data_IF_678113834059
#
_entry.id   IF_678113834059
#
_cell.length_a   1.000
_cell.length_b   1.000
_cell.length_c   1.000
_cell.angle_alpha   90.00
_cell.angle_beta   90.00
_cell.angle_gamma   90.00
#
_symmetry.space_group_name_H-M   'P 1'
#
loop_
_entity.id
_entity.type
_entity.pdbx_description
1 polymer ?
#
# COMPACT_ATOMS: atom_id res chain seq x y z
N UNK A 1 -1.51 -82.35 1.27
CA UNK A 1 -1.31 -81.18 2.43
C UNK A 1 -0.25 -80.63 1.83
N UNK A 2 -0.72 -79.26 2.01
CA UNK A 2 -1.13 -78.16 0.81
C UNK A 2 -0.16 -76.88 1.64
N UNK A 3 0.39 -76.51 1.85
CA UNK A 3 1.69 -75.43 2.90
C UNK A 3 0.99 -73.58 2.64
N UNK A 4 0.10 -72.78 2.79
CA UNK A 4 -0.07 -71.93 2.38
C UNK A 4 1.28 -70.77 3.39
N UNK A 5 1.38 -70.37 2.22
CA UNK A 5 2.66 -69.35 2.63
C UNK A 5 2.30 -67.77 2.82
N UNK A 6 2.53 -67.74 4.47
CA UNK A 6 2.46 -66.50 5.02
C UNK A 6 2.93 -65.45 3.84
N UNK A 7 2.34 -64.64 3.41
CA UNK A 7 2.81 -63.30 2.75
C UNK A 7 3.32 -62.21 3.78
N UNK A 8 4.44 -62.34 4.03
CA UNK A 8 5.46 -60.96 4.85
C UNK A 8 4.32 -59.85 4.47
N UNK A 9 3.81 -58.95 4.92
CA UNK A 9 3.59 -57.70 4.66
C UNK A 9 4.51 -56.80 5.01
N UNK A 10 5.61 -56.75 4.62
CA UNK A 10 6.33 -56.09 4.84
C UNK A 10 5.82 -54.74 5.50
N UNK A 11 6.65 -54.78 6.91
CA UNK A 11 6.23 -53.20 7.60
C UNK A 11 7.58 -52.23 7.38
N UNK A 12 6.51 -50.91 7.56
CA UNK A 12 7.63 -49.83 7.19
C UNK A 12 8.24 -49.97 8.21
N UNK A 13 10.21 -49.61 7.86
CA UNK A 13 10.77 -49.97 8.71
C UNK A 13 11.23 -48.15 9.31
N UNK A 14 11.14 -48.15 10.51
CA UNK A 14 11.52 -46.72 11.42
C UNK A 14 11.86 -45.82 10.83
N UNK A 15 13.36 -46.09 10.43
CA UNK A 15 14.17 -45.14 9.35
C UNK A 15 13.38 -44.71 8.26
N UNK A 16 12.50 -45.65 7.50
CA UNK A 16 11.77 -45.21 6.15
C UNK A 16 10.76 -44.05 6.85
N UNK A 17 10.03 -43.94 7.75
CA UNK A 17 9.24 -43.17 8.30
C UNK A 17 10.04 -41.62 8.75
N UNK A 18 10.86 -41.96 9.37
CA UNK A 18 12.04 -40.76 9.76
C UNK A 18 12.15 -39.91 8.10
N UNK A 19 12.82 -40.68 7.59
CA UNK A 19 13.19 -40.19 6.21
C UNK A 19 11.98 -39.33 5.47
N UNK A 20 10.94 -40.04 5.51
CA UNK A 20 9.59 -39.55 5.02
C UNK A 20 9.30 -38.11 5.27
N UNK A 21 9.48 -38.19 7.06
CA UNK A 21 9.17 -36.99 7.63
C UNK A 21 10.14 -35.97 7.35
N UNK A 22 11.21 -36.15 7.22
CA UNK A 22 12.20 -34.72 6.99
C UNK A 22 11.74 -34.11 5.46
N UNK A 23 11.53 -35.16 4.52
CA UNK A 23 11.32 -34.84 3.37
C UNK A 23 10.44 -33.82 3.15
N UNK A 24 8.89 -34.53 3.70
CA UNK A 24 7.51 -33.83 4.18
C UNK A 24 7.80 -32.69 4.68
N UNK A 25 8.71 -32.65 5.89
CA UNK A 25 8.94 -30.79 6.49
C UNK A 25 9.66 -30.03 5.93
N UNK A 26 10.66 -30.31 5.13
CA UNK A 26 11.25 -29.45 4.39
C UNK A 26 10.06 -29.04 2.76
N UNK A 27 9.38 -29.91 2.18
CA UNK A 27 8.51 -29.62 1.03
C UNK A 27 7.07 -28.44 1.84
N UNK A 28 6.89 -28.59 3.12
CA UNK A 28 5.67 -28.35 3.99
C UNK A 28 6.28 -26.55 3.66
N UNK A 29 8.06 -26.34 4.60
CA UNK A 29 8.10 -25.39 4.95
C UNK A 29 8.42 -24.64 3.37
N UNK A 30 8.98 -25.26 2.39
CA UNK A 30 9.60 -24.29 0.97
C UNK A 30 7.88 -24.38 0.45
N UNK A 31 7.04 -24.65 0.26
CA UNK A 31 5.88 -24.55 -0.24
C UNK A 31 5.03 -23.54 0.75
N UNK A 32 5.23 -23.53 2.25
CA UNK A 32 4.41 -22.22 2.75
C UNK A 32 5.54 -21.39 2.44
N UNK A 33 6.31 -20.91 2.94
CA UNK A 33 7.33 -19.63 2.73
C UNK A 33 7.30 -19.05 1.01
N UNK A 34 7.23 -20.13 -0.06
CA UNK A 34 7.20 -19.15 -1.21
C UNK A 34 5.66 -18.85 -1.10
N UNK A 35 4.28 -19.18 -0.89
CA UNK A 35 3.21 -18.87 -1.07
C UNK A 35 2.82 -17.90 -0.14
N UNK A 36 3.71 -17.76 1.14
CA UNK A 36 3.82 -16.69 2.15
C UNK A 36 3.86 -15.32 1.23
N UNK A 37 5.58 -15.32 0.77
CA UNK A 37 6.00 -14.33 0.06
C UNK A 37 5.50 -13.98 -1.10
N UNK A 38 4.66 -14.46 -2.20
CA UNK A 38 3.92 -14.86 -3.03
C UNK A 38 2.51 -13.76 -2.62
N UNK A 39 2.04 -14.02 -1.95
CA UNK A 39 0.83 -13.46 -1.53
C UNK A 39 1.12 -11.94 -0.86
N UNK A 40 2.27 -11.65 0.01
CA UNK A 40 3.23 -10.56 0.45
C UNK A 40 2.98 -9.30 -0.66
N UNK A 41 3.65 -10.05 -1.70
CA UNK A 41 4.23 -8.99 -2.92
C UNK A 41 3.14 -8.52 -3.98
N UNK A 42 2.25 -9.86 -4.18
CA UNK A 42 0.78 -9.37 -4.41
C UNK A 42 0.12 -8.13 -3.62
N UNK A 43 -0.15 -8.63 -2.70
CA UNK A 43 -0.83 -7.42 -1.75
C UNK A 43 0.18 -5.45 -1.67
N UNK A 44 1.61 -6.36 -1.64
CA UNK A 44 2.01 -5.24 -2.12
C UNK A 44 1.75 -4.06 -3.35
N UNK A 45 1.75 -5.08 -4.43
CA UNK A 45 1.26 -4.39 -5.83
C UNK A 45 0.25 -3.87 -5.73
N UNK A 46 -0.88 -4.76 -5.12
CA UNK A 46 -2.18 -4.22 -5.39
C UNK A 46 -2.29 -2.71 -4.70
N UNK A 47 -1.73 -2.85 -3.51
CA UNK A 47 -1.64 -1.29 -2.99
C UNK A 47 -1.09 -0.43 -3.93
N UNK A 48 0.28 -0.60 -4.48
CA UNK A 48 0.80 0.64 -4.99
C UNK A 48 0.06 1.03 -6.60
N UNK A 49 -0.49 -0.21 -7.03
CA UNK A 49 -1.49 -0.07 -8.44
C UNK A 49 -3.02 0.87 -7.82
N UNK A 50 -3.09 0.32 -6.27
CA UNK A 50 -4.52 1.51 -6.08
C UNK A 50 -3.97 2.70 -5.41
N UNK A 51 -2.80 3.19 -4.95
CA UNK A 51 -2.06 4.27 -5.06
C UNK A 51 -2.00 5.03 -6.24
N UNK A 52 -1.69 4.70 -7.05
CA UNK A 52 -1.76 5.26 -8.64
C UNK A 52 -2.64 5.31 -9.13
N UNK A 53 -3.79 4.44 -9.14
CA UNK A 53 -5.17 5.03 -9.33
C UNK A 53 -6.02 6.09 -8.74
N UNK A 54 -5.47 6.51 -7.45
CA UNK A 54 -6.37 7.25 -6.67
C UNK A 54 -5.15 8.42 -6.85
N UNK A 55 -4.02 8.51 -7.29
CA UNK A 55 -3.35 9.72 -7.76
C UNK A 55 -3.68 9.96 -9.08
N UNK A 56 -3.81 9.07 -10.33
CA UNK A 56 -4.56 9.46 -11.18
C UNK A 56 -6.36 10.27 -11.22
N UNK A 57 -6.35 9.80 -10.52
CA UNK A 57 -8.02 9.98 -10.22
C UNK A 57 -8.15 11.48 -9.89
N UNK A 58 -6.86 11.78 -8.75
CA UNK A 58 -6.61 13.23 -8.18
C UNK A 58 -6.27 14.22 -9.30
N UNK A 59 -5.19 13.78 -10.20
CA UNK A 59 -4.77 14.83 -11.07
C UNK A 59 -5.84 14.54 -12.04
N UNK A 60 -6.62 14.04 -12.82
CA UNK A 60 -7.56 13.90 -13.94
C UNK A 60 -8.69 14.98 -12.89
N UNK A 61 -9.38 14.94 -12.35
CA UNK A 61 -10.28 15.45 -11.57
C UNK A 61 -9.60 17.01 -10.99
N UNK A 62 -8.60 17.46 -10.48
CA UNK A 62 -7.57 18.74 -10.84
C UNK A 62 -7.70 19.17 -12.11
N UNK A 63 -7.27 18.55 -13.14
CA UNK A 63 -7.54 18.78 -14.61
C UNK A 63 -8.87 19.17 -15.44
N UNK A 64 -10.00 18.43 -14.76
CA UNK A 64 -11.22 18.83 -14.88
C UNK A 64 -11.79 20.08 -14.30
N UNK A 65 -11.16 21.01 -13.13
CA UNK A 65 -11.69 22.00 -12.78
C UNK A 65 -10.47 23.35 -13.34
N UNK A 66 -10.10 22.85 -14.49
CA UNK A 66 -8.73 23.70 -14.82
C UNK A 66 -7.74 24.13 -13.99
N UNK A 67 -7.35 23.45 -12.80
CA UNK A 67 -6.13 23.74 -12.20
C UNK A 67 -6.50 24.61 -11.29
N UNK A 68 -7.65 24.50 -10.08
CA UNK A 68 -8.16 25.50 -9.18
C UNK A 68 -6.68 25.55 -8.25
N UNK A 69 -6.54 26.86 -7.91
CA UNK A 69 -6.56 27.04 -6.52
C UNK A 69 -6.68 26.49 -5.15
N UNK A 70 -8.36 26.42 -5.67
CA UNK A 70 -9.18 26.36 -3.91
C UNK A 70 -10.09 24.80 -4.69
N UNK A 71 -9.03 23.59 -5.09
CA UNK A 71 -9.46 22.42 -5.56
C UNK A 71 -9.38 21.72 -4.49
N UNK A 72 -10.47 20.86 -4.01
CA UNK A 72 -10.73 20.16 -2.97
C UNK A 72 -11.20 18.94 -3.18
N UNK A 73 -10.48 17.82 -3.15
CA UNK A 73 -10.98 16.55 -3.43
C UNK A 73 -12.23 16.02 -2.45
N UNK A 74 -12.22 16.41 -1.45
CA UNK A 74 -13.24 16.16 -0.83
C UNK A 74 -14.91 16.34 -1.38
N UNK A 75 -15.04 17.53 -2.31
CA UNK A 75 -16.19 18.13 -2.55
C UNK A 75 -16.88 18.03 -4.55
N UNK A 76 -15.29 17.44 -4.64
CA UNK A 76 -15.09 16.80 -6.25
C UNK A 76 -15.56 15.21 -6.08
N UNK A 77 -14.78 14.86 -4.86
CA UNK A 77 -14.86 13.05 -5.11
C UNK A 77 -15.61 12.44 -4.04
N UNK A 78 -15.72 13.61 -3.01
CA UNK A 78 -16.54 12.95 -2.06
C UNK A 78 -17.64 11.90 -1.74
N UNK A 79 -18.30 12.02 -3.32
CA UNK A 79 -19.46 11.23 -3.43
C UNK A 79 -19.06 9.62 -4.15
N UNK A 80 -17.82 9.07 -4.46
CA UNK A 80 -17.42 8.43 -5.27
C UNK A 80 -16.49 7.81 -4.22
N UNK A 81 -15.47 8.43 -3.44
CA UNK A 81 -14.39 8.33 -2.67
C UNK A 81 -14.57 8.39 -1.63
N UNK A 82 -13.95 7.55 -0.35
CA UNK A 82 -14.08 8.13 1.22
C UNK A 82 -13.42 8.97 1.11
N UNK A 83 -12.99 10.76 0.87
CA UNK A 83 -11.65 11.58 1.26
C UNK A 83 -12.34 12.29 2.49
N UNK A 84 -11.19 11.89 3.25
CA UNK A 84 -11.43 13.20 4.92
C UNK A 84 -9.97 13.66 5.03
N UNK A 85 -10.72 14.59 5.24
CA UNK A 85 -9.29 15.93 5.86
C UNK A 85 -8.81 15.34 6.73
N UNK A 86 -7.32 15.75 7.51
CA UNK A 86 -6.84 15.56 8.17
C UNK A 86 -7.54 16.06 9.80
N UNK A 87 -7.93 14.32 10.70
CA UNK A 87 -8.28 15.14 12.15
C UNK A 87 -7.67 15.74 12.84
N UNK A 88 -7.65 16.57 13.50
CA UNK A 88 -6.63 17.64 14.26
C UNK A 88 -5.53 16.22 15.29
N UNK A 89 -6.21 15.24 15.45
CA UNK A 89 -5.15 14.35 16.32
C UNK A 89 -4.95 13.34 14.94
N UNK A 90 -5.15 13.69 14.20
CA UNK A 90 -4.42 12.21 12.87
C UNK A 90 -2.38 12.62 12.71
N UNK A 91 -2.20 12.64 13.76
CA UNK A 91 -0.33 12.26 13.75
C UNK A 91 0.27 12.14 12.34
N UNK A 92 -0.17 10.84 11.72
CA UNK A 92 0.33 10.60 10.34
C UNK A 92 0.56 11.29 9.85
N UNK A 93 -0.43 12.82 8.96
CA UNK A 93 -0.46 13.17 8.15
C UNK A 93 0.28 14.93 8.55
N UNK A 94 0.71 14.66 9.67
CA UNK A 94 1.96 15.87 10.14
C UNK A 94 3.01 15.39 9.74
N UNK A 95 3.67 14.39 9.63
CA UNK A 95 4.71 13.58 9.33
C UNK A 95 4.62 13.30 7.63
N UNK A 96 3.79 13.03 7.40
CA UNK A 96 3.92 12.95 5.77
C UNK A 96 4.64 13.79 5.14
N UNK A 97 4.80 14.95 4.95
CA UNK A 97 6.02 15.98 4.83
C UNK A 97 7.05 15.40 4.62
N UNK A 98 7.83 14.83 5.68
CA UNK A 98 8.36 14.05 5.68
C UNK A 98 8.98 12.94 4.88
N UNK A 99 8.49 12.43 4.69
CA UNK A 99 8.48 10.66 3.44
C UNK A 99 8.08 11.22 2.05
N UNK A 100 7.20 12.17 1.80
CA UNK A 100 5.98 12.42 0.72
C UNK A 100 7.19 13.56 -0.04
N UNK A 101 8.25 14.09 0.79
CA UNK A 101 9.36 15.41 0.11
C UNK A 101 8.20 16.28 -1.00
N UNK A 102 7.24 17.44 -0.68
CA UNK A 102 6.75 18.53 -1.28
C UNK A 102 8.19 19.13 -2.66
N UNK A 103 8.08 18.85 -3.85
CA UNK A 103 9.16 19.59 -4.33
C UNK A 103 9.62 21.14 -4.06
N UNK A 104 10.28 21.84 -4.01
CA UNK A 104 10.47 23.24 -4.10
C UNK A 104 9.80 24.21 -4.97
N UNK A 105 9.11 24.98 -4.28
CA UNK A 105 8.65 25.91 -4.70
C UNK A 105 6.76 25.61 -5.19
N UNK A 106 6.77 24.40 -4.39
CA UNK A 106 4.98 23.99 -4.71
C UNK A 106 4.51 24.46 -3.33
N UNK A 107 3.00 25.18 -3.80
CA UNK A 107 2.10 25.54 -2.68
C UNK A 107 1.09 24.16 -1.99
N UNK A 108 1.44 24.21 -1.41
CA UNK A 108 0.36 23.02 -0.91
C UNK A 108 -1.09 22.86 -0.46
N UNK A 109 -1.61 22.69 -1.66
CA UNK A 109 -3.26 22.40 -1.73
C UNK A 109 -4.10 21.67 -0.48
N UNK A 110 -3.30 20.72 -0.22
CA UNK A 110 -3.95 19.92 1.05
C UNK A 110 -3.41 18.73 1.36
N UNK A 111 -4.12 18.17 2.35
CA UNK A 111 -3.63 16.51 2.45
C UNK A 111 -4.47 16.32 2.64
N UNK A 112 -4.77 15.10 2.64
CA UNK A 112 -6.19 13.90 2.71
C UNK A 112 -5.94 12.48 3.31
N UNK A 113 -6.91 11.82 3.78
CA UNK A 113 -7.02 10.79 3.91
C UNK A 113 -7.55 9.92 2.85
N UNK A 114 -7.55 8.88 2.65
CA UNK A 114 -8.42 8.08 1.52
C UNK A 114 -8.83 6.76 1.71
N UNK A 115 -10.19 6.28 2.28
CA UNK A 115 -10.19 4.65 2.46
C UNK A 115 -10.56 4.10 1.11
N UNK A 116 -9.99 3.26 1.06
CA UNK A 116 -10.42 2.45 -0.64
C UNK A 116 -10.61 1.18 -0.22
N UNK A 117 -10.98 0.12 -0.94
CA UNK A 117 -10.95 -1.52 -0.49
C UNK A 117 -9.79 -2.08 0.05
N UNK A 118 -8.90 -1.55 -0.54
CA UNK A 118 -7.40 -2.77 -0.44
C UNK A 118 -6.76 -2.07 1.11
N UNK A 119 -6.99 -0.47 1.22
CA UNK A 119 -6.31 0.06 2.26
C UNK A 119 -6.53 1.40 2.27
N UNK A 120 -5.99 1.97 3.37
CA UNK A 120 -5.64 3.58 4.08
C UNK A 120 -4.39 3.94 3.09
N UNK A 121 -4.50 5.06 2.05
CA UNK A 121 -3.47 6.20 1.73
C UNK A 121 -4.10 7.96 1.88
N UNK A 122 -2.35 8.28 2.47
CA UNK A 122 -2.17 9.64 2.56
C UNK A 122 -2.67 10.28 1.44
N UNK A 123 -2.72 10.96 0.21
CA UNK A 123 -2.28 12.21 -0.63
C UNK A 123 -1.90 13.14 -0.38
N UNK A 124 -1.00 13.61 -0.89
CA UNK A 124 -0.43 15.34 -0.38
C UNK A 124 -0.59 15.29 -1.95
N UNK A 125 -1.23 17.01 -2.35
CA UNK A 125 -1.71 17.91 -3.40
C UNK A 125 -0.55 19.38 -2.71
N UNK A 126 0.55 19.48 -3.92
CA UNK A 126 0.84 20.71 -3.70
C UNK A 126 0.96 21.12 -5.34
N UNK A 127 1.09 22.34 -5.88
CA UNK A 127 1.09 23.25 -6.58
C UNK A 127 1.86 23.65 -7.13
N UNK A 128 2.13 24.37 -8.46
CA UNK A 128 3.31 25.56 -8.71
C UNK A 128 2.52 25.62 -10.28
N UNK A 129 2.90 27.04 -10.62
CA UNK A 129 2.70 27.76 -11.37
C UNK A 129 3.83 28.07 -12.70
N UNK A 130 3.72 27.77 -13.53
CA UNK A 130 5.00 27.52 -14.39
C UNK A 130 5.30 28.90 -14.87
N UNK A 131 4.14 29.75 -15.13
CA UNK A 131 4.52 31.28 -16.01
C UNK A 131 3.02 30.60 -17.06
N UNK A 132 3.35 31.45 -18.01
CA UNK A 132 2.45 31.28 -19.61
C UNK A 132 0.80 30.89 -19.04
N UNK A 133 0.24 30.77 -18.22
CA UNK A 133 -1.20 30.20 -18.04
C UNK A 133 -0.93 28.71 -17.93
N UNK A 134 0.18 27.90 -17.35
CA UNK A 134 0.25 26.55 -17.44
C UNK A 134 0.58 26.43 -15.69
N UNK A 135 -0.07 25.75 -14.85
CA UNK A 135 -0.01 25.19 -13.74
C UNK A 135 0.29 23.54 -13.39
N UNK A 136 1.22 23.10 -12.72
CA UNK A 136 1.59 21.87 -12.91
C UNK A 136 1.32 21.41 -11.00
N UNK A 137 0.48 20.49 -10.91
CA UNK A 137 -0.21 19.85 -9.91
C UNK A 137 1.20 18.58 -9.57
N UNK A 138 1.53 18.34 -8.42
CA UNK A 138 2.09 17.18 -7.26
C UNK A 138 1.19 16.34 -7.00
N UNK A 139 1.15 14.68 -6.98
CA UNK A 139 0.21 14.61 -6.61
C UNK A 139 1.28 13.57 -5.75
N UNK A 140 1.76 13.55 -4.40
CA UNK A 140 2.01 12.50 -3.60
C UNK A 140 1.01 11.70 -2.57
N UNK A 141 1.14 10.55 -2.97
CA UNK A 141 0.34 9.21 -2.21
C UNK A 141 1.01 8.49 -1.45
N UNK A 142 0.69 8.48 -0.18
CA UNK A 142 2.05 7.23 1.02
C UNK A 142 0.54 6.31 1.04
N UNK A 143 1.12 5.20 1.25
CA UNK A 143 0.57 3.86 1.97
C UNK A 143 1.45 3.37 3.48
N UNK A 144 0.75 2.38 4.33
CA UNK A 144 1.33 1.67 4.77
C UNK A 144 2.09 0.34 4.06
N UNK A 145 3.54 -0.04 4.81
CA UNK A 145 3.67 -1.22 4.12
C UNK A 145 3.34 -2.72 4.68
N UNK A 146 2.67 -2.51 5.78
CA UNK A 146 2.26 -3.48 6.38
C UNK A 146 0.86 -3.14 7.34
N UNK A 147 0.05 -4.01 7.82
CA UNK A 147 -1.06 -4.19 8.51
C UNK A 147 -0.49 -3.54 10.41
N UNK A 148 0.52 -2.69 10.67
CA UNK A 148 0.42 -1.79 11.56
C UNK A 148 -1.13 -0.75 11.35
N UNK A 149 -1.50 -1.43 12.50
CA UNK A 149 -2.20 -0.23 13.32
C UNK A 149 -1.41 0.60 13.41
N UNK A 150 -2.00 2.04 13.24
CA UNK A 150 -1.24 3.46 13.24
C UNK A 150 -1.18 3.48 14.88
N UNK A 151 -1.59 2.55 15.93
CA UNK A 151 -1.20 2.46 17.29
C UNK A 151 -0.36 1.24 17.20
N UNK A 152 0.97 1.29 17.87
CA UNK A 152 1.71 0.35 17.86
C UNK A 152 1.33 -0.20 19.04
N UNK A 153 1.91 -2.10 19.47
CA UNK A 153 1.63 -2.65 20.06
C UNK A 153 1.91 -2.20 21.80
N UNK A 154 2.70 -1.42 22.11
CA UNK A 154 2.88 -0.21 23.33
C UNK A 154 2.03 1.04 23.19
N UNK A 155 0.44 1.03 22.30
CA UNK A 155 0.01 2.56 22.42
C UNK A 155 0.74 3.63 21.48
N UNK A 156 1.70 3.63 21.47
CA UNK A 156 2.33 4.61 21.05
C UNK A 156 1.64 4.70 18.97
N UNK A 157 2.03 6.08 18.37
CA UNK A 157 1.27 6.35 17.34
C UNK A 157 2.75 5.91 16.28
N UNK A 158 3.00 5.41 15.66
CA UNK A 158 3.98 4.72 14.75
C UNK A 158 3.91 5.63 13.58
N UNK A 159 5.11 6.76 14.15
CA UNK A 159 5.43 7.79 13.05
C UNK A 159 5.51 7.58 11.67
N UNK A 160 5.17 8.33 10.80
CA UNK A 160 5.78 7.85 9.03
C UNK A 160 6.84 7.81 9.13
N UNK A 161 7.85 6.74 8.22
CA UNK A 161 9.31 6.89 8.05
C UNK A 161 9.19 5.69 6.38
N UNK A 162 10.57 6.19 6.08
CA UNK A 162 10.10 5.27 5.01
C UNK A 162 10.40 3.60 4.76
N UNK A 163 10.69 3.06 6.10
CA UNK A 163 10.90 1.82 6.32
C UNK A 163 9.16 1.03 6.72
N UNK A 164 8.44 2.07 6.81
CA UNK A 164 7.00 1.69 7.26
C UNK A 164 5.45 1.85 6.43
N UNK A 165 6.40 3.39 5.27
CA UNK A 165 5.51 3.76 4.49
C UNK A 165 5.87 3.58 3.12
N UNK A 166 5.57 3.49 2.18
CA UNK A 166 5.92 3.36 0.86
C UNK A 166 5.45 4.84 0.24
N UNK A 167 5.85 6.15 -0.93
CA UNK A 167 5.23 7.24 -1.69
C UNK A 167 5.27 6.86 -3.25
N UNK A 168 3.83 7.14 -3.81
CA UNK A 168 3.94 7.51 -5.25
C UNK A 168 4.27 8.92 -5.76
N UNK A 169 4.40 8.94 -6.48
CA UNK A 169 4.75 10.55 -6.76
C UNK A 169 4.08 10.55 -8.40
N UNK A 170 3.47 11.47 -8.64
CA UNK A 170 2.95 11.32 -10.06
C UNK A 170 2.81 13.12 -10.36
N UNK A 171 3.19 14.02 -11.14
CA UNK A 171 3.04 15.34 -11.82
C UNK A 171 2.42 15.48 -12.93
N UNK A 172 1.28 16.39 -13.03
CA UNK A 172 0.51 16.42 -14.08
C UNK A 172 0.66 18.12 -14.29
N UNK A 173 0.20 18.41 -15.70
CA UNK A 173 -0.03 19.80 -16.27
C UNK A 173 -1.49 19.95 -16.59
N UNK A 174 -1.83 21.05 -16.56
CA UNK A 174 -2.61 21.78 -17.18
C UNK A 174 -2.77 23.46 -17.10
N UNK A 175 -3.92 24.00 -18.37
CA UNK A 175 -3.96 24.87 -18.69
C UNK A 175 -4.75 25.75 -17.63
N UNK A 176 -4.53 26.42 -16.93
CA UNK A 176 -5.51 27.59 -15.78
C UNK A 176 -6.25 28.60 -17.24
#
# INVERSE_FOLDING_TARGET
MTRKRLKSTGGFTLVEVMAATVILSIAVIGASGYRYHAALDARKAAMHSEAARVTLLLCESWRGVKGSETYNPITHLGANLTVTAPGETDDVIMYLNYIAEIPQDFTVLGRYKVTTNDGLCYPILSYKDTGAGLRVLNVAVAWPLQGQSTTGADGYSLYPTPDNYKVFKLTTYTSN
#
